data_IF_603186397371
#
_entry.id   IF_603186397371
#
_cell.length_a   1.000
_cell.length_b   1.000
_cell.length_c   1.000
_cell.angle_alpha   90.00
_cell.angle_beta   90.00
_cell.angle_gamma   90.00
#
_symmetry.space_group_name_H-M   'P 1'
#
loop_
_entity.id
_entity.type
_entity.pdbx_description
1 polymer ?
#
# COMPACT_ATOMS: atom_id res chain seq x y z
N UNK A 1 -32.73 -18.65 17.72
CA UNK A 1 -31.95 -17.48 18.65
C UNK A 1 -32.07 -15.72 17.32
N UNK A 2 -33.13 -15.50 17.28
CA UNK A 2 -33.01 -14.02 16.15
C UNK A 2 -31.88 -13.29 16.19
N UNK A 3 -31.61 -13.53 14.44
CA UNK A 3 -30.10 -12.82 14.08
C UNK A 3 -30.61 -11.60 14.42
N UNK A 4 -30.00 -11.10 15.48
CA UNK A 4 -30.54 -9.29 15.78
C UNK A 4 -29.99 -8.69 14.32
N UNK A 5 -31.31 -7.82 13.57
CA UNK A 5 -30.98 -7.43 12.18
C UNK A 5 -29.98 -5.85 12.78
N UNK A 6 -28.64 -6.16 12.50
CA UNK A 6 -27.39 -5.26 12.33
C UNK A 6 -27.96 -4.32 11.54
N UNK A 7 -27.99 -3.31 11.88
CA UNK A 7 -28.58 -2.15 10.64
C UNK A 7 -26.88 -1.66 10.32
N UNK A 8 -26.51 -2.06 9.71
CA UNK A 8 -25.41 -1.78 8.97
C UNK A 8 -25.48 -0.89 7.94
N UNK A 9 -25.95 0.34 8.13
CA UNK A 9 -26.47 1.28 7.36
C UNK A 9 -25.33 2.14 7.12
N UNK A 10 -24.07 2.39 7.94
CA UNK A 10 -23.65 3.59 8.03
C UNK A 10 -22.03 3.32 7.79
N UNK A 11 -21.31 3.05 6.97
CA UNK A 11 -20.07 3.53 6.41
C UNK A 11 -18.81 2.82 6.43
N UNK A 12 -18.97 1.16 6.07
CA UNK A 12 -17.98 0.01 5.78
C UNK A 12 -16.73 0.48 5.01
N UNK A 13 -17.09 1.16 4.11
CA UNK A 13 -16.59 1.98 2.67
C UNK A 13 -15.68 3.07 3.45
N UNK A 14 -16.34 4.13 4.19
CA UNK A 14 -15.37 5.25 4.74
C UNK A 14 -14.81 4.77 5.57
N UNK A 15 -14.88 3.51 6.48
CA UNK A 15 -13.94 3.35 7.57
C UNK A 15 -12.60 2.55 7.36
N UNK A 16 -12.70 2.21 6.01
CA UNK A 16 -11.38 1.73 5.49
C UNK A 16 -9.97 2.25 5.71
N UNK A 17 -10.54 3.63 4.86
CA UNK A 17 -9.23 4.50 4.50
C UNK A 17 -8.47 5.37 5.50
N UNK A 18 -8.95 4.62 6.94
CA UNK A 18 -8.53 5.98 7.85
C UNK A 18 -7.93 5.42 9.36
N UNK A 19 -7.85 3.65 9.46
CA UNK A 19 -8.00 2.98 10.31
C UNK A 19 -6.28 2.25 10.39
N UNK A 20 -6.06 2.80 11.37
CA UNK A 20 -5.02 1.21 12.00
C UNK A 20 -4.75 0.02 10.97
N UNK A 21 -3.44 -0.39 10.23
CA UNK A 21 -3.50 -1.47 9.47
C UNK A 21 -3.73 -2.71 10.20
N UNK A 22 -3.84 -3.07 11.32
CA UNK A 22 -4.34 -4.19 12.17
C UNK A 22 -6.45 -4.62 12.00
N UNK A 23 -6.64 -3.06 12.98
CA UNK A 23 -8.47 -3.01 12.59
C UNK A 23 -8.64 -3.21 11.14
N UNK A 24 -8.69 -2.90 10.11
CA UNK A 24 -8.67 -3.11 9.25
C UNK A 24 -8.67 -4.46 8.39
N UNK A 25 -7.52 -5.53 9.04
CA UNK A 25 -7.63 -6.81 9.30
C UNK A 25 -9.18 -7.39 9.37
N UNK A 26 -9.36 -6.72 10.64
CA UNK A 26 -10.36 -7.39 11.56
C UNK A 26 -11.53 -7.38 10.99
N UNK A 27 -11.83 -6.24 10.35
CA UNK A 27 -13.11 -5.63 9.31
C UNK A 27 -13.18 -6.84 8.40
N UNK A 28 -12.07 -6.71 7.24
CA UNK A 28 -12.11 -7.61 6.49
C UNK A 28 -12.66 -9.14 6.37
N UNK A 29 -11.88 -9.24 7.71
CA UNK A 29 -12.32 -10.74 8.23
C UNK A 29 -13.92 -11.36 8.48
N UNK A 30 -14.52 -10.37 9.02
CA UNK A 30 -16.05 -9.99 9.24
C UNK A 30 -16.37 -10.54 7.95
N UNK A 31 -16.33 -9.20 6.55
CA UNK A 31 -16.84 -9.32 5.59
C UNK A 31 -17.10 -10.67 5.12
N UNK A 32 -15.16 -11.34 4.96
CA UNK A 32 -15.67 -12.71 4.27
C UNK A 32 -16.25 -13.46 4.98
N UNK A 33 -16.39 -13.76 6.68
CA UNK A 33 -17.42 -14.67 7.52
C UNK A 33 -18.14 -14.53 6.62
N UNK A 34 -18.88 -13.47 6.88
CA UNK A 34 -20.64 -13.17 6.66
C UNK A 34 -20.77 -13.71 4.86
N UNK A 35 -19.93 -13.25 3.86
CA UNK A 35 -19.57 -13.79 2.37
C UNK A 35 -19.55 -15.23 2.34
N UNK A 36 -18.89 -16.08 3.38
CA UNK A 36 -18.74 -16.92 2.97
C UNK A 36 -20.24 -17.91 3.68
N UNK A 37 -20.59 -17.66 4.46
CA UNK A 37 -22.35 -17.97 4.92
C UNK A 37 -23.57 -17.65 4.25
N UNK A 38 -23.59 -16.70 3.73
CA UNK A 38 -24.24 -15.76 2.82
C UNK A 38 -24.20 -16.01 1.24
N UNK A 39 -22.96 -15.82 1.43
CA UNK A 39 -22.52 -15.51 -0.42
C UNK A 39 -22.02 -13.67 -0.75
N UNK A 40 -21.37 -13.73 -1.63
CA UNK A 40 -20.62 -12.46 -2.14
C UNK A 40 -21.85 -11.31 -2.20
N UNK A 41 -22.76 -11.28 -2.91
CA UNK A 41 -23.63 -10.34 -3.35
C UNK A 41 -24.24 -9.87 -1.81
N UNK A 42 -24.46 -10.55 -0.94
CA UNK A 42 -25.82 -10.06 0.23
C UNK A 42 -24.53 -9.50 0.89
N UNK A 43 -23.40 -10.08 1.27
CA UNK A 43 -22.31 -9.62 1.26
C UNK A 43 -22.10 -8.05 1.02
N UNK A 44 -21.99 -7.80 -0.33
CA UNK A 44 -21.86 -6.10 -0.68
C UNK A 44 -22.73 -5.18 -0.09
N UNK A 45 -24.00 -5.89 -0.17
CA UNK A 45 -25.13 -4.64 0.29
C UNK A 45 -24.88 -4.41 1.28
N UNK A 46 -24.85 -5.78 2.09
CA UNK A 46 -24.69 -5.53 3.79
C UNK A 46 -23.58 -4.69 4.62
N UNK A 47 -22.65 -4.94 3.63
CA UNK A 47 -21.45 -3.96 3.78
C UNK A 47 -21.01 -2.35 2.88
N UNK A 48 -22.19 -2.15 2.36
CA UNK A 48 -22.16 -1.00 1.42
C UNK A 48 -20.50 -1.15 0.55
N UNK A 49 -20.09 -2.13 0.45
CA UNK A 49 -19.06 -2.27 -0.59
C UNK A 49 -19.24 -2.92 -2.26
N UNK A 50 -18.49 -3.16 -2.73
CA UNK A 50 -18.26 -3.44 -4.59
C UNK A 50 -18.25 -5.36 -3.89
N UNK A 51 -18.76 -5.66 -4.70
CA UNK A 51 -19.05 -7.62 -5.19
C UNK A 51 -17.71 -7.70 -5.25
N UNK A 52 -16.95 -6.86 -6.22
CA UNK A 52 -15.23 -7.51 -6.87
C UNK A 52 -14.56 -7.14 -5.89
N UNK A 53 -14.69 -6.39 -4.76
CA UNK A 53 -14.00 -6.23 -3.34
C UNK A 53 -14.21 -7.66 -2.71
N UNK A 54 -15.19 -7.80 -2.27
CA UNK A 54 -15.83 -9.04 -1.18
C UNK A 54 -14.89 -10.03 -1.77
N UNK A 55 -15.07 -10.17 -3.60
CA UNK A 55 -14.71 -11.48 -4.15
C UNK A 55 -13.10 -11.60 -4.13
N UNK A 56 -12.63 -10.78 -3.92
CA UNK A 56 -11.17 -10.60 -3.21
C UNK A 56 -10.50 -10.74 -2.51
N UNK A 57 -10.95 -10.16 -1.62
CA UNK A 57 -11.22 -10.69 -0.11
C UNK A 57 -11.27 -12.01 0.36
N UNK A 58 -12.32 -12.86 -0.49
CA UNK A 58 -12.58 -14.06 -0.22
C UNK A 58 -11.81 -14.99 -0.40
N UNK A 59 -11.11 -14.49 -2.18
CA UNK A 59 -10.04 -15.18 -2.31
C UNK A 59 -8.54 -15.30 -2.07
N UNK A 60 -8.22 -14.30 -1.83
CA UNK A 60 -7.15 -14.00 -0.50
C UNK A 60 -7.38 -14.46 0.47
N UNK A 61 -8.14 -14.64 1.15
CA UNK A 61 -8.35 -14.96 2.66
C UNK A 61 -8.74 -16.87 2.33
N UNK A 62 -8.85 -17.44 1.26
CA UNK A 62 -8.99 -18.84 0.98
C UNK A 62 -7.72 -19.39 0.53
N UNK A 63 -6.90 -18.50 -0.21
CA UNK A 63 -5.13 -18.93 -0.46
C UNK A 63 -4.40 -18.57 0.78
N UNK A 64 -4.39 -17.81 1.82
CA UNK A 64 -3.72 -17.12 2.88
C UNK A 64 -3.94 -16.69 4.16
N UNK A 65 -5.68 -17.18 4.19
CA UNK A 65 -5.80 -16.66 6.10
C UNK A 65 -6.44 -15.28 6.12
N UNK A 66 -5.92 -14.90 7.43
CA UNK A 66 -6.06 -13.59 8.26
C UNK A 66 -4.72 -12.85 7.47
N UNK A 67 -3.01 -13.23 6.97
CA UNK A 67 -2.75 -12.53 6.97
C UNK A 67 -2.66 -11.75 5.28
N UNK A 68 -3.48 -12.64 4.51
CA UNK A 68 -3.25 -12.46 2.81
C UNK A 68 -4.13 -11.06 2.93
N UNK A 69 -4.99 -10.71 3.70
CA UNK A 69 -6.58 -10.02 4.18
C UNK A 69 -5.31 -8.18 4.60
N UNK A 70 -3.97 -8.26 4.67
CA UNK A 70 -3.44 -7.19 4.61
C UNK A 70 -3.22 -6.47 3.76
N UNK A 71 -2.58 -4.97 3.48
CA UNK A 71 -2.56 -3.81 2.39
C UNK A 71 -1.28 -3.98 1.86
N UNK A 72 -1.80 -4.19 0.02
CA UNK A 72 -0.64 -5.15 -0.52
C UNK A 72 -0.12 -3.43 -0.67
N UNK A 73 1.49 -3.49 -1.35
CA UNK A 73 2.08 -2.42 -1.88
C UNK A 73 1.01 -1.68 -3.10
N UNK A 74 0.67 -0.26 -2.64
CA UNK A 74 0.00 0.53 -4.02
C UNK A 74 1.36 1.10 -5.20
N UNK A 75 2.51 0.54 -4.88
CA UNK A 75 4.06 1.01 -5.85
C UNK A 75 3.49 -0.21 -7.13
N UNK A 76 3.93 0.20 -8.17
CA UNK A 76 4.58 -0.03 -9.69
C UNK A 76 5.36 -1.44 -8.73
N UNK A 77 5.40 -2.33 -9.80
CA UNK A 77 5.94 -3.29 -10.08
C UNK A 77 7.69 -3.30 -10.36
N UNK A 78 7.22 -2.30 -11.89
CA UNK A 78 8.76 -1.98 -12.38
C UNK A 78 8.61 -0.08 -12.51
N UNK A 79 9.36 0.43 -12.49
CA UNK A 79 10.12 1.53 -12.68
C UNK A 79 11.03 1.75 -13.58
N UNK A 80 10.80 2.31 -14.67
CA UNK A 80 11.59 2.05 -15.66
C UNK A 80 13.19 3.06 -15.40
N UNK A 81 12.42 4.19 -14.82
CA UNK A 81 13.52 5.48 -14.48
C UNK A 81 13.97 5.19 -13.32
N UNK A 82 13.97 4.32 -12.30
CA UNK A 82 14.47 3.68 -10.88
C UNK A 82 15.93 3.85 -11.48
N UNK A 83 16.51 4.16 -10.32
CA UNK A 83 18.37 4.63 -10.56
C UNK A 83 18.49 3.10 -10.14
N UNK A 84 19.36 2.22 -10.13
CA UNK A 84 20.24 0.83 -9.67
C UNK A 84 20.60 1.23 -8.63
N UNK A 85 20.54 0.36 -7.42
CA UNK A 85 20.07 0.45 -6.03
C UNK A 85 21.59 0.84 -5.80
N UNK A 86 22.56 0.41 -6.25
CA UNK A 86 24.60 0.94 -5.96
C UNK A 86 24.56 2.22 -6.10
N UNK A 87 24.10 2.61 -7.32
CA UNK A 87 24.12 3.88 -8.04
C UNK A 87 23.29 5.10 -6.48
N UNK A 88 22.54 4.89 -6.56
CA UNK A 88 21.81 5.63 -5.31
C UNK A 88 22.32 5.23 -3.83
N UNK A 89 22.86 4.33 -3.20
CA UNK A 89 23.80 3.93 -2.74
C UNK A 89 25.19 5.21 -2.76
N UNK A 90 25.64 5.33 -3.45
CA UNK A 90 26.58 6.10 -3.75
C UNK A 90 26.49 7.30 -3.94
N UNK A 91 24.72 7.63 -4.30
CA UNK A 91 24.88 9.51 -4.17
C UNK A 91 24.60 9.83 -2.55
N UNK A 92 23.95 8.64 -2.26
CA UNK A 92 23.66 8.86 -0.83
C UNK A 92 25.24 8.97 0.51
N UNK A 93 26.23 8.04 -0.39
CA UNK A 93 27.11 8.16 0.62
C UNK A 93 28.26 9.61 0.32
N UNK A 94 27.77 10.26 -0.55
CA UNK A 94 28.49 11.58 -1.45
C UNK A 94 27.91 12.54 -0.51
N UNK A 95 26.42 12.38 -0.40
CA UNK A 95 25.69 13.54 0.38
C UNK A 95 26.18 13.35 1.70
N UNK A 96 26.07 12.27 2.30
CA UNK A 96 26.15 11.97 3.85
C UNK A 96 27.87 12.56 4.23
N UNK A 97 28.75 12.38 3.15
CA UNK A 97 30.19 13.25 3.06
C UNK A 97 30.09 14.83 2.75
N UNK A 98 29.41 15.39 2.12
CA UNK A 98 29.12 16.63 1.83
C UNK A 98 27.58 17.11 1.95
N UNK A 99 27.09 17.16 3.72
CA UNK A 99 25.33 17.60 3.05
C UNK A 99 25.36 18.94 2.65
N UNK A 100 26.16 20.22 2.41
CA UNK A 100 25.98 21.20 2.38
C UNK A 100 25.89 21.70 0.89
N UNK A 101 26.54 20.32 -0.56
CA UNK A 101 26.25 20.09 -1.29
C UNK A 101 24.60 19.86 -2.03
N UNK A 102 24.58 21.01 -2.66
CA UNK A 102 23.09 20.67 -3.59
C UNK A 102 23.04 19.57 -4.93
N UNK A 103 22.30 19.64 -5.36
CA UNK A 103 22.42 18.22 -6.69
C UNK A 103 23.51 19.06 -7.98
N UNK A 104 23.02 19.46 -7.88
CA UNK A 104 24.10 20.47 -8.89
C UNK A 104 25.83 20.33 -8.37
N UNK A 105 26.02 20.96 -7.15
CA UNK A 105 26.84 20.69 -6.85
C UNK A 105 27.87 19.56 -6.59
N UNK A 106 26.77 18.51 -6.15
CA UNK A 106 27.50 16.88 -5.46
C UNK A 106 27.46 16.70 -7.13
N UNK A 107 26.85 16.41 -7.89
CA UNK A 107 27.45 15.72 -9.23
C UNK A 107 28.77 16.58 -9.81
N UNK A 108 29.17 18.19 -9.91
CA UNK A 108 29.75 18.99 -10.29
C UNK A 108 31.39 18.74 -9.49
N UNK A 109 31.12 18.06 -8.36
CA UNK A 109 32.41 17.65 -7.31
C UNK A 109 32.51 15.96 -7.51
N UNK A 110 31.86 15.01 -7.90
CA UNK A 110 31.65 13.79 -7.94
C UNK A 110 31.02 13.39 -9.69
N UNK A 111 32.20 13.63 -10.77
CA UNK A 111 31.61 13.10 -12.06
C UNK A 111 31.51 12.06 -12.11
N UNK A 112 31.72 10.53 -11.21
CA UNK A 112 31.44 9.42 -11.36
C UNK A 112 30.06 9.57 -11.05
N UNK A 113 29.34 9.81 -10.69
CA UNK A 113 27.62 10.37 -10.83
C UNK A 113 27.26 10.20 -11.96
N UNK A 114 26.44 9.69 -12.89
CA UNK A 114 25.83 8.95 -14.07
C UNK A 114 24.57 9.67 -13.80
N UNK A 115 24.23 10.12 -12.79
CA UNK A 115 22.68 10.23 -12.67
C UNK A 115 22.36 11.52 -13.14
N UNK A 116 21.07 11.82 -13.57
CA UNK A 116 20.58 13.52 -14.01
C UNK A 116 20.51 14.03 -12.42
N UNK A 117 20.25 15.56 -12.99
CA UNK A 117 20.31 16.28 -11.48
C UNK A 117 18.84 15.81 -10.85
N UNK A 118 17.63 16.04 -11.66
CA UNK A 118 16.40 15.49 -10.93
C UNK A 118 16.46 14.56 -10.08
N UNK A 119 17.41 13.59 -10.49
CA UNK A 119 16.91 12.37 -9.86
C UNK A 119 17.75 12.25 -8.38
N UNK A 120 19.22 12.84 -8.72
CA UNK A 120 19.77 13.18 -7.19
C UNK A 120 18.66 14.05 -6.51
N UNK A 121 18.00 14.76 -6.67
CA UNK A 121 17.39 15.74 -6.62
C UNK A 121 15.95 15.28 -5.79
N UNK A 122 15.93 14.04 -6.52
CA UNK A 122 14.59 13.29 -5.62
C UNK A 122 15.17 12.56 -4.48
N UNK A 123 16.11 11.92 -4.34
CA UNK A 123 17.17 11.44 -3.48
C UNK A 123 16.98 12.52 -2.29
N UNK A 124 16.88 13.67 -2.97
CA UNK A 124 17.13 14.93 -1.07
C UNK A 124 16.33 14.86 -0.44
N UNK A 125 14.63 14.18 -0.76
CA UNK A 125 13.56 14.19 -0.34
C UNK A 125 13.12 12.94 0.58
N UNK A 126 13.89 11.84 0.36
CA UNK A 126 13.67 10.53 0.63
C UNK A 126 14.10 10.28 2.01
#
# INVERSE_FOLDING_TARGET
>A
MKSETIDKRSQYCMMINNRSPDSQILIRQEVVRYAQQHGNKPAARCYNCDVRTVRSWRGRFEKGGTGALKNKSRAPHHCPHKISPEAEAQIIAKRKAAPCHGPRSLKYYNPSITASQGVIATLFQA
#
